data_IF_928530415893
#
_entry.id   IF_928530415893
#
_cell.length_a   1.000
_cell.length_b   1.000
_cell.length_c   1.000
_cell.angle_alpha   90.00
_cell.angle_beta   90.00
_cell.angle_gamma   90.00
#
_symmetry.space_group_name_H-M   'P 1'
#
loop_
_entity.id
_entity.type
_entity.pdbx_description
1 polymer ?
#
# COMPACT_ATOMS: atom_id res chain seq x y z
N UNK A 1 -79.86 19.26 -37.89
CA UNK A 1 -78.84 18.93 -37.71
C UNK A 1 -78.51 17.74 -36.26
N UNK A 2 -78.53 17.32 -36.59
CA UNK A 2 -78.13 16.10 -35.84
C UNK A 2 -76.07 15.98 -35.29
N UNK A 3 -76.45 16.08 -33.62
CA UNK A 3 -75.60 16.43 -33.18
C UNK A 3 -74.57 15.08 -33.14
N UNK A 4 -73.54 15.06 -33.64
CA UNK A 4 -72.55 13.96 -33.27
C UNK A 4 -71.75 13.35 -32.28
N UNK A 5 -71.52 12.58 -31.54
CA UNK A 5 -70.45 11.75 -30.70
C UNK A 5 -69.97 12.29 -29.97
N UNK A 6 -70.20 12.20 -28.42
CA UNK A 6 -69.09 12.25 -27.12
C UNK A 6 -69.10 11.47 -26.67
N UNK A 7 -68.67 10.34 -27.52
CA UNK A 7 -67.64 9.10 -27.10
C UNK A 7 -66.23 8.76 -26.94
N UNK A 8 -65.21 9.98 -26.62
CA UNK A 8 -63.96 10.04 -26.69
C UNK A 8 -63.33 10.56 -25.55
N UNK A 9 -63.71 10.78 -24.55
CA UNK A 9 -63.18 11.30 -23.18
C UNK A 9 -63.28 9.95 -22.14
N UNK A 10 -63.80 8.70 -22.06
CA UNK A 10 -63.47 8.20 -20.85
C UNK A 10 -62.74 6.80 -21.13
N UNK A 11 -62.23 6.32 -22.36
CA UNK A 11 -61.15 5.24 -22.49
C UNK A 11 -59.72 5.70 -21.81
N UNK A 12 -59.58 7.05 -21.78
CA UNK A 12 -58.20 7.25 -21.54
C UNK A 12 -58.08 7.98 -20.49
N UNK A 13 -58.82 8.71 -19.94
CA UNK A 13 -58.62 8.75 -18.03
C UNK A 13 -58.67 7.18 -17.42
N UNK A 14 -59.20 6.32 -17.77
CA UNK A 14 -58.79 4.81 -17.11
C UNK A 14 -57.95 4.77 -17.50
N UNK A 15 -57.09 4.16 -18.36
CA UNK A 15 -55.67 3.84 -18.53
C UNK A 15 -55.15 4.46 -17.43
N UNK A 16 -54.90 5.84 -17.52
CA UNK A 16 -54.25 6.66 -16.33
C UNK A 16 -54.16 6.26 -15.14
N UNK A 17 -55.61 5.58 -14.72
CA UNK A 17 -56.16 5.64 -13.22
C UNK A 17 -55.50 4.06 -12.94
N UNK A 18 -55.48 3.10 -13.81
CA UNK A 18 -54.28 1.65 -14.07
C UNK A 18 -53.44 1.54 -14.38
N UNK A 19 -52.43 2.55 -14.80
CA UNK A 19 -51.01 2.59 -14.54
C UNK A 19 -50.38 3.37 -12.99
N UNK A 20 -51.48 4.20 -12.31
CA UNK A 20 -50.77 4.33 -11.04
C UNK A 20 -50.67 3.31 -9.83
N UNK A 21 -52.10 2.53 -10.22
CA UNK A 21 -52.36 1.25 -9.52
C UNK A 21 -51.24 -0.04 -9.54
N UNK A 22 -50.51 0.37 -10.35
CA UNK A 22 -49.54 -1.38 -11.04
C UNK A 22 -48.31 -0.38 -10.91
N UNK A 23 -47.59 0.78 -10.08
CA UNK A 23 -46.71 0.70 -9.88
C UNK A 23 -46.27 0.31 -8.12
N UNK A 24 -45.11 -0.57 -8.79
CA UNK A 24 -45.34 -1.51 -7.16
C UNK A 24 -44.87 -0.25 -6.70
N UNK A 25 -45.61 -0.15 -5.33
CA UNK A 25 -44.69 0.74 -4.19
C UNK A 25 -43.49 0.23 -4.25
N UNK A 26 -42.28 1.03 -4.57
CA UNK A 26 -41.16 1.07 -4.26
C UNK A 26 -40.90 0.80 -3.03
N UNK A 27 -41.68 -0.36 -2.76
CA UNK A 27 -40.66 -0.76 -1.10
C UNK A 27 -39.69 -1.45 -0.76
N UNK A 28 -38.59 -0.74 -0.13
CA UNK A 28 -37.26 -0.96 0.04
C UNK A 28 -37.39 -2.88 -0.05
N UNK A 29 -36.69 -3.43 -0.69
CA UNK A 29 -36.44 -4.84 -1.19
C UNK A 29 -36.21 -5.37 0.58
N UNK A 30 -37.50 -7.12 0.58
CA UNK A 30 -37.61 -7.44 1.16
C UNK A 30 -36.11 -7.99 1.96
N UNK A 31 -36.26 -8.07 3.41
CA UNK A 31 -34.84 -8.44 4.14
C UNK A 31 -34.14 -9.53 4.05
N UNK A 32 -33.20 -9.55 3.61
CA UNK A 32 -32.41 -10.83 2.84
C UNK A 32 -32.79 -11.94 3.96
N UNK A 33 -33.08 -13.44 3.73
CA UNK A 33 -33.63 -14.39 4.55
C UNK A 33 -32.43 -15.15 5.36
N UNK A 34 -30.96 -14.53 5.36
CA UNK A 34 -30.48 -14.82 6.36
C UNK A 34 -29.93 -13.73 7.03
N UNK A 35 -31.04 -12.97 7.46
CA UNK A 35 -30.43 -11.66 8.11
C UNK A 35 -31.95 -11.48 8.89
N UNK A 36 -31.83 -10.67 9.93
CA UNK A 36 -33.28 -9.67 10.86
C UNK A 36 -32.95 -8.63 10.81
N UNK A 37 -34.15 -7.52 10.09
CA UNK A 37 -34.20 -6.41 9.71
C UNK A 37 -35.13 -6.09 10.61
N UNK A 38 -34.83 -5.05 11.56
CA UNK A 38 -35.58 -3.99 13.03
C UNK A 38 -35.72 -2.63 12.14
N UNK A 39 -36.86 -1.72 12.05
CA UNK A 39 -37.23 -0.91 12.50
C UNK A 39 -36.52 -0.01 13.21
N UNK A 40 -36.55 1.13 13.63
CA UNK A 40 -36.10 1.91 14.82
C UNK A 40 -36.94 2.65 14.44
N UNK A 41 -37.04 3.63 15.58
CA UNK A 41 -37.80 4.67 16.19
C UNK A 41 -37.79 6.03 15.09
N UNK A 42 -36.69 6.11 14.90
CA UNK A 42 -36.75 7.41 13.77
C UNK A 42 -36.75 6.94 12.34
N UNK A 43 -37.23 5.79 12.00
CA UNK A 43 -37.77 5.15 10.39
C UNK A 43 -36.28 4.78 10.14
N UNK A 44 -35.34 4.83 10.92
CA UNK A 44 -34.02 3.90 10.90
C UNK A 44 -33.78 2.28 10.75
N UNK A 45 -33.41 1.70 9.18
CA UNK A 45 -33.58 0.61 9.38
C UNK A 45 -31.77 -0.26 10.06
N UNK A 46 -32.38 -0.94 10.71
CA UNK A 46 -30.62 -2.02 11.25
C UNK A 46 -30.99 -3.32 10.98
N UNK A 47 -30.24 -3.54 10.10
CA UNK A 47 -30.16 -5.14 9.07
C UNK A 47 -28.83 -5.82 10.11
N UNK A 48 -29.32 -6.88 11.08
CA UNK A 48 -28.61 -7.74 11.42
C UNK A 48 -28.03 -9.21 10.70
N UNK A 49 -26.98 -9.06 10.36
CA UNK A 49 -26.76 -10.50 9.49
C UNK A 49 -25.40 -11.41 10.64
N UNK A 50 -25.28 -10.98 11.84
CA UNK A 50 -24.49 -12.02 12.50
C UNK A 50 -24.53 -12.90 12.61
N UNK A 51 -23.03 -13.60 12.71
CA UNK A 51 -22.97 -15.17 12.82
C UNK A 51 -23.87 -15.66 11.84
N UNK A 52 -24.22 -15.29 10.72
CA UNK A 52 -25.35 -16.29 9.69
C UNK A 52 -24.26 -17.03 8.49
N UNK A 53 -23.12 -17.02 9.14
CA UNK A 53 -22.01 -17.85 8.13
C UNK A 53 -21.50 -17.64 7.03
N UNK A 54 -22.34 -15.91 6.34
CA UNK A 54 -22.35 -15.78 4.87
C UNK A 54 -20.34 -15.43 4.59
N UNK A 55 -20.24 -15.83 3.35
CA UNK A 55 -19.02 -15.89 2.63
C UNK A 55 -19.16 -14.51 1.68
N UNK A 56 -20.31 -13.80 1.29
CA UNK A 56 -20.16 -12.61 0.75
C UNK A 56 -20.98 -11.79 1.68
N UNK A 57 -21.02 -10.36 1.76
CA UNK A 57 -22.31 -9.49 1.83
C UNK A 57 -23.26 -9.52 0.89
N UNK A 58 -24.79 -10.01 1.32
CA UNK A 58 -26.24 -10.45 0.59
C UNK A 58 -25.82 -8.48 -0.36
N UNK A 59 -26.59 -8.94 -1.72
CA UNK A 59 -26.63 -7.84 -2.33
C UNK A 59 -28.11 -7.49 -2.22
N UNK A 60 -29.05 -8.15 -1.51
CA UNK A 60 -30.45 -7.81 -1.52
C UNK A 60 -31.01 -6.84 -0.54
N UNK A 61 -29.91 -5.65 -0.15
CA UNK A 61 -29.79 -5.21 1.11
C UNK A 61 -31.09 -3.69 1.04
N UNK A 62 -31.80 -3.36 1.87
CA UNK A 62 -32.75 -2.41 2.15
C UNK A 62 -31.59 -1.26 1.57
N UNK A 63 -32.24 -0.45 0.73
CA UNK A 63 -31.49 1.34 0.73
C UNK A 63 -31.91 2.08 1.98
N UNK A 64 -32.73 1.95 3.18
CA UNK A 64 -33.04 2.55 4.04
C UNK A 64 -32.00 1.84 5.40
N UNK A 65 -31.64 1.33 4.96
CA UNK A 65 -30.24 0.56 5.73
C UNK A 65 -29.42 1.59 6.41
N UNK A 66 -29.56 1.93 7.72
CA UNK A 66 -28.53 2.81 8.06
C UNK A 66 -27.22 2.23 9.01
N UNK A 67 -27.61 0.84 9.76
CA UNK A 67 -26.56 0.11 10.58
C UNK A 67 -27.18 -1.24 9.89
N UNK A 68 -25.53 -1.81 9.82
CA UNK A 68 -25.57 -3.09 8.82
C UNK A 68 -24.48 -3.72 10.02
N UNK A 69 -24.79 -5.02 10.81
CA UNK A 69 -24.32 -5.83 11.57
C UNK A 69 -24.04 -6.96 10.39
N UNK A 70 -22.86 -7.31 10.61
CA UNK A 70 -22.04 -8.47 9.85
C UNK A 70 -21.34 -8.80 10.19
N UNK A 71 -21.13 -9.02 11.77
CA UNK A 71 -20.04 -9.80 12.12
C UNK A 71 -19.97 -11.29 12.56
N UNK A 72 -18.77 -11.83 13.04
CA UNK A 72 -19.02 -12.91 13.19
C UNK A 72 -19.01 -14.03 12.15
N UNK A 73 -18.92 -13.71 10.28
CA UNK A 73 -19.17 -14.38 9.35
C UNK A 73 -17.67 -14.60 8.76
N UNK A 74 -17.82 -14.82 7.39
CA UNK A 74 -16.73 -15.48 7.31
C UNK A 74 -16.36 -14.71 5.78
N UNK A 75 -16.74 -13.96 5.77
CA UNK A 75 -17.04 -12.44 4.36
C UNK A 75 -15.01 -12.49 4.41
N UNK A 76 -14.48 -12.56 2.89
CA UNK A 76 -13.10 -12.68 2.91
C UNK A 76 -12.44 -11.52 2.11
N UNK A 77 -13.52 -10.28 1.69
CA UNK A 77 -12.83 -9.41 0.68
C UNK A 77 -14.50 -8.24 0.83
N UNK A 78 -14.18 -7.16 0.52
CA UNK A 78 -15.04 -5.93 -0.05
C UNK A 78 -14.35 -5.12 -0.85
N UNK A 79 -14.97 -5.77 -1.96
CA UNK A 79 -15.49 -4.97 -3.86
C UNK A 79 -15.58 -3.67 -3.58
N UNK A 80 -14.89 -2.89 -4.52
CA UNK A 80 -15.36 -1.91 -4.73
C UNK A 80 -16.80 -1.68 -5.28
N UNK A 81 -17.55 -0.49 -4.78
CA UNK A 81 -19.07 -0.29 -5.33
C UNK A 81 -20.06 -1.68 -4.25
N UNK A 82 -19.74 -2.46 -3.53
CA UNK A 82 -20.48 -3.34 -2.83
C UNK A 82 -21.82 -2.75 -1.81
N UNK A 83 -21.45 -1.73 -1.33
CA UNK A 83 -22.64 -0.63 -0.47
C UNK A 83 -23.02 0.17 -1.15
N UNK A 84 -22.72 0.84 -2.93
CA UNK A 84 -23.46 1.33 -3.47
C UNK A 84 -24.76 1.17 -3.23
N UNK A 85 -25.36 2.38 -3.27
CA UNK A 85 -27.29 3.00 -2.80
C UNK A 85 -27.45 2.82 -1.08
N UNK A 86 -27.21 2.08 -0.83
CA UNK A 86 -26.89 2.53 1.00
C UNK A 86 -26.33 3.76 1.32
N UNK A 87 -26.88 4.83 0.67
CA UNK A 87 -26.72 6.60 0.94
C UNK A 87 -27.32 6.81 1.95
N UNK A 88 -27.97 6.13 3.03
CA UNK A 88 -28.33 6.23 4.52
C UNK A 88 -26.84 5.40 5.64
N UNK A 89 -26.74 4.39 4.99
CA UNK A 89 -25.81 4.07 5.94
C UNK A 89 -24.42 4.54 6.83
N UNK A 90 -24.45 4.68 8.06
CA UNK A 90 -24.23 5.61 9.05
C UNK A 90 -23.00 4.49 9.76
N UNK A 91 -23.68 3.57 10.09
CA UNK A 91 -22.33 2.16 10.77
C UNK A 91 -22.62 1.02 10.38
N UNK A 92 -21.15 0.45 10.11
CA UNK A 92 -21.02 -1.04 10.04
C UNK A 92 -20.12 -1.66 11.16
N UNK A 93 -20.43 -3.09 11.05
CA UNK A 93 -19.93 -3.57 11.80
C UNK A 93 -19.19 -4.87 11.23
N UNK A 94 -18.41 -5.17 11.01
CA UNK A 94 -17.66 -5.74 9.71
C UNK A 94 -16.96 -6.87 10.99
N UNK A 95 -16.63 -7.09 11.81
CA UNK A 95 -15.24 -7.46 12.81
C UNK A 95 -15.61 -8.84 13.02
N UNK A 96 -14.97 -9.75 13.52
CA UNK A 96 -14.61 -11.17 13.49
C UNK A 96 -14.88 -12.09 12.01
N UNK A 97 -14.72 -11.09 11.29
CA UNK A 97 -14.71 -12.02 9.53
C UNK A 97 -13.27 -12.59 9.10
N UNK A 98 -12.63 -12.95 7.97
CA UNK A 98 -11.78 -13.20 7.23
C UNK A 98 -11.66 -12.51 6.22
N UNK A 99 -11.96 -10.98 6.74
CA UNK A 99 -11.45 -9.90 5.51
C UNK A 99 -9.84 -9.72 5.08
N UNK A 100 -9.40 -9.96 4.17
CA UNK A 100 -7.85 -9.76 3.98
C UNK A 100 -7.42 -8.48 3.14
N UNK A 101 -8.79 -8.01 2.18
CA UNK A 101 -7.85 -6.62 1.15
C UNK A 101 -9.81 -6.00 1.30
N UNK A 102 -10.00 -4.34 1.52
CA UNK A 102 -11.05 -3.51 1.37
C UNK A 102 -10.49 -2.53 0.39
N UNK A 103 -11.65 -1.84 -0.40
CA UNK A 103 -11.34 -1.28 -1.76
C UNK A 103 -12.22 0.07 -0.53
N UNK A 104 -11.50 1.47 -0.92
CA UNK A 104 -11.99 2.59 -0.10
C UNK A 104 -13.63 3.03 -0.49
N UNK A 105 -13.45 2.71 -2.45
CA UNK A 105 -14.40 2.95 -3.05
C UNK A 105 -15.78 2.02 -2.32
N UNK A 106 -15.83 0.77 -1.46
CA UNK A 106 -16.84 -0.12 -0.85
C UNK A 106 -17.56 0.32 -0.30
N UNK A 107 -17.10 1.58 0.58
CA UNK A 107 -17.82 2.33 1.55
C UNK A 107 -18.28 3.24 1.50
N UNK A 108 -19.69 3.90 1.89
CA UNK A 108 -20.46 4.97 1.83
C UNK A 108 -19.80 6.15 1.91
N UNK A 109 -19.79 7.63 1.12
CA UNK A 109 -19.12 8.66 1.88
C UNK A 109 -20.12 9.13 3.52
N UNK A 110 -20.93 8.85 3.75
CA UNK A 110 -21.92 9.34 4.84
C UNK A 110 -21.78 8.62 6.01
N UNK A 111 -20.82 7.08 5.94
CA UNK A 111 -20.53 6.48 6.93
C UNK A 111 -19.45 7.24 8.43
N UNK A 112 -20.07 6.95 9.49
CA UNK A 112 -19.72 7.34 10.84
C UNK A 112 -19.08 6.51 11.64
N UNK A 113 -18.88 5.55 11.24
CA UNK A 113 -18.52 4.66 12.11
C UNK A 113 -18.21 2.82 11.06
N UNK A 114 -17.22 2.67 11.01
CA UNK A 114 -16.52 1.44 10.55
C UNK A 114 -15.62 0.17 11.71
N UNK A 115 -15.99 -0.68 11.41
CA UNK A 115 -15.90 -1.70 12.60
C UNK A 115 -15.13 -2.97 11.69
N UNK A 116 -13.92 -2.80 11.41
CA UNK A 116 -12.78 -3.86 11.08
C UNK A 116 -12.26 -4.89 11.77
N UNK A 117 -12.71 -4.68 13.08
CA UNK A 117 -11.59 -5.47 14.15
C UNK A 117 -11.53 -7.31 13.82
N UNK A 118 -10.63 -7.87 14.51
CA UNK A 118 -10.25 -9.04 14.65
C UNK A 118 -10.59 -9.74 12.96
N UNK A 119 -10.19 -9.38 11.87
CA UNK A 119 -10.18 -9.87 10.44
C UNK A 119 -8.72 -9.68 10.10
N UNK A 120 -8.21 -10.23 9.04
CA UNK A 120 -6.89 -10.76 8.42
C UNK A 120 -6.50 -9.42 7.31
N UNK A 121 -6.61 -8.45 7.94
CA UNK A 121 -6.34 -6.85 7.16
C UNK A 121 -4.62 -7.22 7.35
N UNK A 122 -3.73 -7.03 6.29
CA UNK A 122 -2.58 -7.12 6.12
C UNK A 122 -2.31 -5.25 5.63
N UNK A 123 -3.00 -4.87 5.08
CA UNK A 123 -2.62 -3.42 4.81
C UNK A 123 -3.74 -2.83 4.42
N UNK A 124 -3.77 -1.51 4.32
CA UNK A 124 -5.11 -1.00 4.21
C UNK A 124 -4.88 0.14 2.75
N UNK A 125 -5.70 0.22 1.74
CA UNK A 125 -5.72 1.18 1.22
C UNK A 125 -5.09 2.59 1.10
N UNK A 126 -4.52 3.45 0.45
CA UNK A 126 -3.97 4.68 0.90
C UNK A 126 -5.03 5.87 0.90
N UNK A 127 -6.44 5.35 -0.36
CA UNK A 127 -7.85 5.67 -0.45
C UNK A 127 -8.42 5.96 0.62
N UNK A 128 -8.39 5.26 1.86
CA UNK A 128 -9.32 5.55 3.04
C UNK A 128 -9.26 6.75 3.44
N UNK A 129 -7.50 7.01 3.02
CA UNK A 129 -7.51 8.76 3.97
C UNK A 129 -8.80 9.51 3.78
N UNK A 130 -9.59 9.88 2.86
CA UNK A 130 -10.44 10.19 2.65
C UNK A 130 -12.50 10.14 3.06
N UNK A 131 -11.93 8.53 3.91
CA UNK A 131 -13.14 8.40 5.20
C UNK A 131 -13.43 9.17 6.30
N UNK A 132 -13.91 9.76 6.52
CA UNK A 132 -13.95 10.60 7.39
C UNK A 132 -15.33 9.72 9.00
N UNK A 133 -14.97 8.49 9.24
CA UNK A 133 -15.42 7.89 10.07
C UNK A 133 -14.81 7.35 11.32
N UNK A 134 -15.09 7.33 12.29
CA UNK A 134 -14.00 6.37 12.95
C UNK A 134 -13.52 4.63 13.13
N UNK A 135 -12.90 4.73 12.87
CA UNK A 135 -12.40 2.88 12.19
C UNK A 135 -11.76 1.99 13.42
N UNK A 136 -12.36 1.33 13.57
CA UNK A 136 -11.47 0.00 14.69
C UNK A 136 -10.94 -1.11 13.48
N UNK A 137 -9.44 -1.49 14.04
CA UNK A 137 -8.80 -2.28 13.26
C UNK A 137 -8.22 -3.40 13.99
N UNK A 138 -8.36 -3.48 15.29
CA UNK A 138 -7.47 -4.25 16.35
C UNK A 138 -7.52 -5.06 16.09
N UNK A 139 -6.61 -6.52 16.53
CA UNK A 139 -6.83 -7.92 16.40
C UNK A 139 -6.17 -8.17 14.67
N UNK A 140 -6.01 -7.01 13.75
CA UNK A 140 -5.77 -7.27 12.59
C UNK A 140 -4.43 -7.61 12.14
N UNK A 141 -3.52 -8.38 11.28
CA UNK A 141 -2.45 -8.92 10.86
C UNK A 141 -1.54 -7.87 10.28
N UNK A 142 -1.64 -6.56 10.68
CA UNK A 142 -1.53 -5.31 9.87
C UNK A 142 0.28 -5.65 9.72
N UNK A 143 0.67 -4.83 8.53
CA UNK A 143 2.14 -4.81 8.13
C UNK A 143 2.61 -3.00 8.31
N UNK A 144 2.95 -3.02 9.00
CA UNK A 144 3.69 -2.01 9.96
C UNK A 144 4.78 -1.04 9.12
N UNK A 145 4.62 0.11 8.39
CA UNK A 145 5.53 1.08 7.54
C UNK A 145 5.09 2.12 7.47
N UNK A 146 5.74 2.98 6.03
CA UNK A 146 5.29 3.99 5.39
C UNK A 146 4.30 3.77 5.30
N UNK A 147 3.27 3.37 4.40
CA UNK A 147 2.19 3.53 3.99
C UNK A 147 1.20 3.62 5.17
N UNK A 148 1.03 2.65 5.75
CA UNK A 148 0.24 2.62 7.37
C UNK A 148 0.27 3.98 8.05
N UNK A 149 1.32 4.57 8.19
CA UNK A 149 2.01 5.65 9.49
C UNK A 149 1.34 6.98 8.29
N UNK A 150 1.28 6.64 7.18
CA UNK A 150 0.23 8.25 6.26
C UNK A 150 -0.96 7.99 6.47
N UNK A 151 -1.17 6.36 6.18
CA UNK A 151 -2.83 6.61 6.38
C UNK A 151 -3.46 6.86 8.22
N UNK A 152 -2.70 6.66 9.22
CA UNK A 152 -3.47 6.86 10.03
C UNK A 152 -2.75 8.36 10.92
N UNK A 153 -1.95 9.05 10.13
CA UNK A 153 -1.88 10.28 10.21
C UNK A 153 -3.46 11.47 10.07
N UNK A 154 -4.25 10.87 9.33
CA UNK A 154 -4.97 11.54 8.88
C UNK A 154 -6.93 10.63 9.25
N UNK A 155 -6.62 9.16 9.78
CA UNK A 155 -7.49 8.33 9.32
C UNK A 155 -7.91 8.37 11.56
N UNK A 156 -9.16 8.29 11.27
CA UNK A 156 -9.36 8.67 13.11
C UNK A 156 -10.14 7.45 13.43
N UNK A 157 -8.67 6.69 14.23
CA UNK A 157 -9.12 5.37 14.84
C UNK A 157 -9.70 5.57 16.15
N UNK A 158 -10.25 4.91 16.47
CA UNK A 158 -11.04 4.74 17.70
C UNK A 158 -9.74 4.65 19.23
N UNK A 159 -9.95 5.63 19.77
CA UNK A 159 -8.69 5.52 20.52
C UNK A 159 -8.67 4.33 22.14
N UNK A 160 -9.98 4.19 21.90
CA UNK A 160 -10.04 3.09 22.80
C UNK A 160 -9.26 1.91 22.31
N UNK A 161 -9.39 1.08 21.01
CA UNK A 161 -8.72 0.20 20.25
C UNK A 161 -7.25 0.40 19.78
N UNK A 162 -6.75 1.64 19.76
CA UNK A 162 -5.65 2.09 19.35
C UNK A 162 -4.23 1.15 20.01
N UNK A 163 -4.46 0.69 21.23
CA UNK A 163 -3.34 0.26 21.90
C UNK A 163 -3.75 -1.76 21.21
N UNK A 164 -4.45 -2.01 20.89
CA UNK A 164 -4.64 -3.53 20.13
C UNK A 164 -4.28 -3.65 18.39
N UNK A 165 -3.82 -2.44 18.05
CA UNK A 165 -3.36 -2.36 16.69
C UNK A 165 -2.30 -2.84 16.94
N UNK A 166 -1.70 -4.38 16.83
CA UNK A 166 -0.55 -4.90 16.48
C UNK A 166 0.52 -5.13 15.43
N UNK A 167 1.67 -4.34 15.25
CA UNK A 167 2.28 -4.83 14.16
C UNK A 167 2.19 -6.67 14.05
N UNK A 168 2.25 -6.79 12.76
CA UNK A 168 2.27 -8.49 12.69
C UNK A 168 3.31 -8.70 12.04
N UNK A 169 4.07 -7.94 11.13
CA UNK A 169 4.77 -7.81 10.25
C UNK A 169 5.20 -6.13 9.92
N UNK A 170 6.63 -6.01 9.82
CA UNK A 170 7.21 -4.66 10.00
C UNK A 170 8.81 -4.11 8.98
N UNK A 171 8.36 -3.42 8.37
CA UNK A 171 9.64 -2.87 7.76
C UNK A 171 11.04 -3.44 8.72
N UNK A 172 10.69 -2.83 9.85
CA UNK A 172 11.89 -3.14 10.62
C UNK A 172 11.86 -4.29 12.06
N UNK A 173 12.07 -5.39 12.21
CA UNK A 173 12.11 -6.28 12.85
C UNK A 173 11.63 -5.67 14.76
N UNK A 174 12.13 -4.90 14.99
CA UNK A 174 11.86 -4.35 16.38
C UNK A 174 10.41 -3.99 16.57
N UNK A 175 9.86 -3.53 15.61
CA UNK A 175 8.45 -2.98 15.56
C UNK A 175 7.22 -4.37 15.57
N UNK A 176 7.80 -5.91 15.39
CA UNK A 176 7.37 -6.90 15.38
C UNK A 176 7.19 -7.19 16.66
N UNK A 177 4.78 -7.34 16.79
CA UNK A 177 4.14 -7.34 18.23
C UNK A 177 4.26 -6.22 19.12
N UNK A 178 4.29 -5.45 18.21
CA UNK A 178 4.55 -3.90 19.28
C UNK A 178 2.50 -2.83 18.78
N UNK A 179 2.07 -2.44 20.08
CA UNK A 179 1.34 -1.07 19.36
C UNK A 179 1.93 -0.59 18.14
N UNK A 180 1.17 -0.21 17.12
CA UNK A 180 1.55 1.13 15.89
C UNK A 180 1.75 1.85 16.65
N UNK A 181 0.81 2.80 17.39
CA UNK A 181 0.98 4.56 17.62
C UNK A 181 1.81 4.11 18.58
N UNK A 182 2.66 3.37 19.39
CA UNK A 182 3.83 3.63 20.72
C UNK A 182 5.23 3.61 19.48
N UNK A 183 4.81 2.47 18.50
CA UNK A 183 6.48 2.46 17.63
C UNK A 183 6.45 3.55 17.09
N UNK A 184 5.30 4.09 16.50
CA UNK A 184 5.35 5.30 15.41
C UNK A 184 5.83 6.72 16.18
N UNK A 185 5.56 6.75 17.37
CA UNK A 185 6.11 7.82 18.85
C UNK A 185 7.61 7.82 18.34
N UNK A 186 8.34 6.64 18.04
CA UNK A 186 9.65 6.33 18.43
C UNK A 186 10.44 6.23 17.33
N UNK A 187 9.75 6.05 16.06
CA UNK A 187 10.41 5.64 14.31
C UNK A 187 9.47 6.17 13.64
N UNK A 188 10.09 6.78 13.11
CA UNK A 188 9.53 7.16 11.23
C UNK A 188 9.72 6.39 10.07
N UNK A 189 8.96 5.67 9.81
CA UNK A 189 8.95 4.10 8.62
C UNK A 189 9.42 4.91 7.56
N UNK A 190 8.74 6.63 7.52
CA UNK A 190 9.06 7.05 6.57
C UNK A 190 10.30 7.30 5.60
N UNK A 191 11.25 7.88 7.19
CA UNK A 191 12.43 8.14 6.66
C UNK A 191 13.78 7.41 7.24
N UNK A 192 13.26 5.83 7.12
CA UNK A 192 14.36 5.02 7.29
C UNK A 192 15.12 4.77 6.08
N UNK A 193 16.41 5.56 6.15
CA UNK A 193 17.93 5.34 5.16
C UNK A 193 17.51 3.37 5.21
N UNK A 194 16.64 2.99 4.07
CA UNK A 194 16.59 1.86 3.38
C UNK A 194 18.18 1.18 3.49
N UNK A 195 18.71 -0.16 4.34
CA UNK A 195 19.97 -1.00 4.58
C UNK A 195 20.52 -1.30 3.23
N UNK A 196 19.75 -0.95 2.42
CA UNK A 196 20.14 -1.09 0.45
C UNK A 196 21.59 0.14 0.08
N UNK A 197 21.46 1.04 1.30
CA UNK A 197 22.63 2.10 0.44
C UNK A 197 23.96 1.53 0.97
N UNK A 198 23.68 1.09 2.38
CA UNK A 198 25.42 0.38 2.80
C UNK A 198 25.91 -0.38 1.86
N UNK A 199 25.23 -1.68 1.59
CA UNK A 199 25.13 -2.75 0.95
C UNK A 199 25.85 -2.21 -0.67
N UNK A 200 25.06 -1.34 -1.34
CA UNK A 200 25.20 -0.60 -2.89
C UNK A 200 26.58 0.17 -2.84
N UNK A 201 26.76 1.30 -1.62
CA UNK A 201 27.92 1.74 -1.09
C UNK A 201 29.54 0.95 -0.95
N UNK A 202 29.26 -0.18 -0.63
CA UNK A 202 30.35 -1.08 0.28
C UNK A 202 30.37 -1.78 -1.06
N UNK A 203 29.57 -2.20 -2.13
CA UNK A 203 29.99 -2.95 -3.80
C UNK A 203 30.71 -1.59 -4.43
N UNK A 204 30.42 -0.35 -4.58
CA UNK A 204 31.10 0.35 -5.27
C UNK A 204 32.75 0.91 -4.53
N UNK A 205 32.55 0.91 -3.37
CA UNK A 205 33.64 0.63 -2.59
C UNK A 205 34.72 -0.41 -3.36
N UNK A 206 34.31 -1.74 -3.10
CA UNK A 206 35.14 -2.36 -3.69
C UNK A 206 35.64 -2.97 -5.02
N UNK A 207 34.42 -2.44 -5.63
CA UNK A 207 34.66 -2.19 -6.99
C UNK A 207 35.65 -1.02 -8.00
N UNK A 208 35.38 0.38 -6.77
CA UNK A 208 36.66 1.56 -7.12
C UNK A 208 37.84 0.75 -7.29
N UNK A 209 38.02 0.37 -5.47
CA UNK A 209 39.48 -0.02 -4.99
C UNK A 209 40.00 -1.02 -5.89
N UNK A 210 39.14 -2.30 -6.67
CA UNK A 210 39.83 -3.06 -6.86
C UNK A 210 40.41 -2.33 -8.59
N UNK A 211 39.70 -1.30 -9.04
CA UNK A 211 39.95 -0.83 -10.18
C UNK A 211 41.12 -0.06 -10.27
N UNK A 212 41.56 0.65 -9.01
CA UNK A 212 42.27 1.63 -8.53
C UNK A 212 43.71 0.14 -8.39
N UNK A 213 43.45 -0.70 -7.93
CA UNK A 213 44.47 -1.26 -7.44
C UNK A 213 44.68 -2.61 -8.69
N UNK A 214 44.24 -2.34 -10.03
CA UNK A 214 44.74 -3.39 -10.84
C UNK A 214 44.82 -2.46 -12.05
N UNK A 215 44.59 -0.93 -11.80
CA UNK A 215 45.41 -0.15 -12.53
C UNK A 215 46.93 0.08 -12.30
N UNK A 216 46.78 0.61 -10.80
CA UNK A 216 48.50 0.53 -10.15
C UNK A 216 49.45 -1.00 -10.57
N UNK A 217 49.10 -1.77 -10.51
CA UNK A 217 49.56 -3.18 -10.94
C UNK A 217 49.84 -3.24 -12.53
N UNK A 218 49.28 -2.80 -12.90
CA UNK A 218 49.62 -3.02 -14.98
C UNK A 218 50.17 -1.97 -15.05
N UNK A 219 50.17 -0.35 -14.17
CA UNK A 219 51.00 0.38 -14.87
C UNK A 219 52.36 0.42 -13.78
N UNK A 220 52.90 -0.12 -13.06
CA UNK A 220 53.72 -0.63 -12.43
C UNK A 220 54.61 -1.75 -13.23
N UNK A 221 53.65 -2.63 -13.56
CA UNK A 221 54.01 -3.70 -14.62
C UNK A 221 54.76 -2.93 -15.71
N UNK A 222 53.84 -2.25 -16.50
CA UNK A 222 54.79 -1.90 -17.79
C UNK A 222 55.73 -0.83 -17.64
N UNK A 223 55.73 -0.31 -16.33
CA UNK A 223 57.05 0.63 -16.37
C UNK A 223 58.24 0.15 -15.95
N UNK A 224 58.68 -0.80 -15.45
CA UNK A 224 59.14 -2.16 -15.05
C UNK A 224 60.07 -3.02 -16.22
N UNK A 225 58.53 -3.05 -17.58
CA UNK A 225 59.04 -4.18 -18.75
C UNK A 225 59.82 -2.96 -19.78
N UNK A 226 59.26 -1.46 -19.59
CA UNK A 226 59.64 -0.06 -20.53
C UNK A 226 61.29 -0.38 -20.16
N UNK A 227 61.34 -0.08 -18.74
CA UNK A 227 63.22 0.21 -17.94
C UNK A 227 64.50 -1.13 -18.34
N UNK A 228 63.54 -1.98 -18.36
CA UNK A 228 64.54 -3.47 -18.98
C UNK A 228 64.81 -3.07 -19.63
N UNK A 229 63.84 -2.84 -21.11
CA UNK A 229 64.00 -2.41 -22.44
C UNK A 229 65.31 -1.85 -22.58
N UNK A 230 64.82 -0.83 -21.81
CA UNK A 230 66.32 0.52 -21.82
C UNK A 230 67.11 0.60 -21.82
N UNK A 231 67.33 -0.34 -20.41
CA UNK A 231 68.98 -0.83 -19.89
C UNK A 231 69.23 -2.16 -21.18
N UNK A 232 68.32 -3.40 -21.43
CA UNK A 232 69.22 -4.05 -22.28
C UNK A 232 69.54 -3.18 -24.04
N UNK A 233 68.57 -2.06 -24.53
CA UNK A 233 68.88 -1.31 -25.51
C UNK A 233 70.66 -0.65 -25.17
N UNK A 234 70.74 0.04 -23.95
CA UNK A 234 71.78 0.78 -23.16
C UNK A 234 73.30 -0.73 -22.97
N UNK A 235 73.03 -1.43 -23.33
CA UNK A 235 73.51 -2.98 -23.08
C UNK A 235 73.94 -3.42 -24.34
N UNK A 236 73.48 -2.75 -25.68
CA UNK A 236 73.53 -3.05 -27.36
C UNK A 236 74.35 -2.84 -27.53
N UNK A 237 74.29 -1.00 -27.06
CA UNK A 237 75.46 -0.36 -27.89
C UNK A 237 77.12 -0.80 -27.91
N UNK A 238 77.25 -0.90 -28.92
CA UNK A 238 78.74 -1.21 -28.73
C UNK A 238 79.99 -0.36 -28.14
N UNK A 239 80.45 -1.17 -27.28
CA UNK A 239 81.04 -1.05 -26.47
C UNK A 239 82.88 -0.43 -26.88
N UNK A 240 82.63 0.38 -27.91
CA UNK A 240 83.70 0.83 -28.63
C UNK A 240 84.29 2.47 -27.98
N UNK A 241 84.70 2.32 -26.89
CA UNK A 241 85.51 3.44 -26.28
C UNK A 241 86.14 3.72 -25.01
N UNK A 242 86.36 2.25 -24.28
CA UNK A 242 87.42 1.76 -23.43
C UNK A 242 88.49 0.86 -22.88
N UNK A 243 89.15 0.86 -24.41
CA UNK A 243 90.28 -0.28 -24.47
C UNK A 243 91.04 0.32 -26.01
N UNK A 244 91.12 1.49 -26.00
CA UNK A 244 92.22 2.20 -26.76
C UNK A 244 92.88 3.24 -26.05
N UNK A 245 94.36 2.77 -25.23
CA UNK A 245 95.30 3.65 -24.97
C UNK A 245 95.13 4.49 -23.87
N UNK A 246 95.66 4.30 -22.49
CA UNK A 246 96.79 4.09 -21.97
C UNK A 246 98.06 3.62 -23.22
N UNK A 247 98.42 5.03 -23.66
CA UNK A 247 99.38 5.07 -24.35
C UNK A 247 99.91 6.64 -24.85
N UNK A 248 100.42 7.38 -24.08
CA UNK A 248 100.56 8.88 -24.53
C UNK A 248 101.37 9.97 -23.60
N UNK A 249 101.59 9.98 -22.56
CA UNK A 249 102.66 11.18 -22.29
C UNK A 249 101.95 11.71 -21.08
N UNK A 250 102.38 11.78 -20.05
CA UNK A 250 102.90 12.79 -19.15
C UNK A 250 103.33 13.83 -19.26
N UNK A 251 103.72 14.91 -18.51
CA UNK A 251 104.72 15.98 -18.40
C UNK A 251 104.20 17.29 -19.36
N UNK A 252 103.66 18.38 -18.29
CA UNK A 252 103.82 19.46 -17.75
C UNK A 252 103.14 20.48 -17.38
N UNK A 253 103.30 20.33 -15.72
CA UNK A 253 102.78 21.58 -15.46
C UNK A 253 103.31 22.92 -15.22
N UNK A 254 102.37 23.73 -14.90
CA UNK A 254 102.69 25.37 -14.22
C UNK A 254 102.66 26.73 -14.70
N UNK A 255 102.02 27.44 -14.04
CA UNK A 255 101.78 29.00 -14.29
C UNK A 255 100.60 29.36 -15.34
#
# INVERSE_FOLDING_TARGET
MLRLTAWSSLAWRGCLLLWTLCCPLRGSPPCPGACNCTLGANAQRTVSCSHAGLSHVPDDLPADTAVLLLDGNRIGALPAGLFQGLGQLREMNLSGNVIQSVSAAAFPEGITFLDLSANRLLSLPRELKQLKARVRLDGNPLHCGCQLQELFAVLDVDARTANGVLCATAVVDSARGRPFFEVMEKMNFCNMPRKTTDVAMLVTMFGWFTMVVTYIAYYVRTNQEDARRHIEYLKSLPSAQFRAASEGDTHSTML
#
